data_IF_946122082426
#
_entry.id   IF_946122082426
#
_cell.length_a   1.000
_cell.length_b   1.000
_cell.length_c   1.000
_cell.angle_alpha   90.00
_cell.angle_beta   90.00
_cell.angle_gamma   90.00
#
_symmetry.space_group_name_H-M   'P 1'
#
loop_
_entity.id
_entity.type
_entity.pdbx_description
1 polymer ?
#
# COMPACT_ATOMS: atom_id res chain seq x y z
N UNK A 1 -51.83 37.41 -22.28
CA UNK A 1 -51.51 36.22 -21.46
C UNK A 1 -49.62 36.30 -21.70
N UNK A 2 -48.77 37.25 -21.66
CA UNK A 2 -47.47 37.17 -21.39
C UNK A 2 -46.81 36.61 -20.37
N UNK A 3 -46.00 35.47 -20.29
CA UNK A 3 -45.21 35.39 -19.65
C UNK A 3 -43.86 35.69 -19.72
N UNK A 4 -43.51 36.35 -18.73
CA UNK A 4 -41.90 36.98 -18.54
C UNK A 4 -41.11 35.80 -17.61
N UNK A 5 -40.07 35.13 -18.47
CA UNK A 5 -38.94 34.67 -17.81
C UNK A 5 -37.96 35.42 -17.71
N UNK A 6 -37.49 35.73 -16.06
CA UNK A 6 -36.49 36.30 -15.66
C UNK A 6 -35.15 35.14 -15.57
N UNK A 7 -34.33 35.49 -16.32
CA UNK A 7 -33.07 34.71 -15.92
C UNK A 7 -32.13 35.35 -15.32
N UNK A 8 -31.94 34.82 -14.27
CA UNK A 8 -31.03 35.29 -13.28
C UNK A 8 -29.48 34.54 -13.58
N UNK A 9 -28.60 34.86 -14.20
CA UNK A 9 -27.07 34.87 -14.05
C UNK A 9 -26.87 35.08 -13.04
N UNK A 10 -25.90 34.55 -12.56
CA UNK A 10 -25.36 34.71 -11.50
C UNK A 10 -24.05 34.79 -11.71
N UNK A 11 -23.62 35.75 -11.38
CA UNK A 11 -21.92 36.42 -11.14
C UNK A 11 -21.84 35.72 -9.88
N UNK A 12 -21.14 35.11 -9.80
CA UNK A 12 -20.24 34.23 -8.59
C UNK A 12 -18.60 33.64 -9.27
N UNK A 13 -17.72 34.48 -10.18
CA UNK A 13 -16.51 34.42 -10.64
C UNK A 13 -15.33 35.38 -10.39
N UNK A 14 -15.39 36.22 -9.70
CA UNK A 14 -14.54 37.48 -9.33
C UNK A 14 -13.96 37.69 -8.01
N UNK A 15 -14.59 37.19 -7.05
CA UNK A 15 -13.43 37.75 -5.40
C UNK A 15 -12.59 36.35 -5.25
N UNK A 16 -12.60 34.83 -6.13
CA UNK A 16 -11.63 33.99 -5.73
C UNK A 16 -10.08 34.57 -6.08
N UNK A 17 -10.44 35.14 -7.56
CA UNK A 17 -9.22 35.84 -8.47
C UNK A 17 -8.46 36.47 -7.88
N UNK A 18 -8.97 37.68 -7.37
CA UNK A 18 -8.16 38.62 -6.52
C UNK A 18 -7.38 38.50 -5.52
N UNK A 19 -7.81 37.50 -4.92
CA UNK A 19 -7.13 36.81 -3.54
C UNK A 19 -5.56 35.82 -3.73
N UNK A 20 -5.43 35.50 -5.17
CA UNK A 20 -4.93 34.65 -5.52
C UNK A 20 -3.92 35.67 -6.37
N UNK A 21 -3.92 36.79 -7.03
CA UNK A 21 -2.99 37.87 -7.46
C UNK A 21 -2.02 38.21 -6.54
N UNK A 22 -3.20 38.68 -5.23
CA UNK A 22 -2.27 39.24 -4.09
C UNK A 22 -1.08 38.32 -3.52
N UNK A 23 -1.00 37.20 -3.12
CA UNK A 23 -0.71 36.70 -2.77
C UNK A 23 0.99 35.99 -3.70
N UNK A 24 0.13 35.95 -4.93
CA UNK A 24 1.77 35.93 -5.75
C UNK A 24 2.10 37.33 -6.18
N UNK A 25 1.87 38.43 -5.67
CA UNK A 25 3.14 39.81 -5.69
C UNK A 25 3.49 39.57 -4.51
N UNK A 26 3.48 39.59 -3.46
CA UNK A 26 4.21 39.28 -2.41
C UNK A 26 5.59 38.03 -2.67
N UNK A 27 5.71 37.35 -2.86
CA UNK A 27 6.86 36.39 -3.55
C UNK A 27 7.46 36.37 -4.61
N UNK A 28 7.03 37.79 -5.27
CA UNK A 28 7.97 37.47 -6.89
C UNK A 28 9.39 38.90 -6.35
N UNK A 29 9.80 39.41 -5.59
CA UNK A 29 10.63 39.81 -5.05
C UNK A 29 12.31 39.66 -4.98
N UNK A 30 12.17 38.17 -4.09
CA UNK A 30 13.14 37.55 -3.75
C UNK A 30 13.98 36.58 -4.51
N UNK A 31 13.92 36.35 -5.91
CA UNK A 31 14.83 35.38 -6.69
C UNK A 31 14.48 35.67 -8.24
N UNK A 32 15.76 36.57 -8.52
CA UNK A 32 15.65 36.45 -10.08
C UNK A 32 15.95 34.79 -10.61
N UNK A 33 14.70 34.00 -10.83
CA UNK A 33 15.27 32.62 -11.86
C UNK A 33 15.79 33.44 -13.32
N UNK A 34 16.32 32.20 -13.85
CA UNK A 34 16.79 32.53 -15.23
C UNK A 34 15.88 32.92 -15.81
N UNK A 35 15.49 34.46 -16.98
CA UNK A 35 13.86 34.57 -17.64
C UNK A 35 13.60 33.04 -18.08
N UNK A 36 12.24 33.18 -18.02
CA UNK A 36 11.22 32.10 -18.78
C UNK A 36 11.89 31.33 -19.92
N UNK A 37 12.12 29.83 -19.65
CA UNK A 37 12.44 29.28 -21.23
C UNK A 37 11.19 28.47 -21.15
N UNK A 38 10.97 29.53 -22.71
CA UNK A 38 9.87 28.67 -23.40
C UNK A 38 10.35 27.37 -24.20
N UNK A 39 10.37 26.41 -23.94
CA UNK A 39 10.86 25.41 -24.54
C UNK A 39 10.16 25.16 -26.07
N UNK A 40 8.73 25.65 -26.31
CA UNK A 40 7.93 25.48 -27.33
C UNK A 40 8.63 26.69 -28.68
N UNK A 41 9.25 27.18 -28.27
CA UNK A 41 10.11 28.35 -29.57
C UNK A 41 10.92 27.56 -30.20
N UNK A 42 11.87 27.26 -29.64
CA UNK A 42 13.10 25.88 -30.23
C UNK A 42 12.13 24.79 -31.23
N UNK A 43 11.93 25.27 -32.83
CA UNK A 43 11.89 23.97 -33.50
C UNK A 43 12.34 23.04 -33.53
N UNK A 44 14.14 22.61 -33.54
CA UNK A 44 15.10 21.94 -33.35
C UNK A 44 14.79 21.05 -32.39
N UNK A 45 14.50 20.08 -32.07
CA UNK A 45 14.42 18.80 -31.01
C UNK A 45 15.56 18.35 -30.16
N UNK A 46 16.75 18.51 -30.94
CA UNK A 46 18.09 18.26 -30.08
C UNK A 46 17.98 19.37 -29.33
N UNK A 47 18.21 20.52 -29.99
CA UNK A 47 18.49 21.78 -29.28
C UNK A 47 17.67 22.70 -27.92
N UNK A 48 16.32 22.38 -28.60
CA UNK A 48 15.29 22.04 -27.14
C UNK A 48 15.79 21.13 -26.47
N UNK A 49 15.66 20.07 -26.59
CA UNK A 49 16.44 19.03 -25.11
C UNK A 49 17.98 19.39 -24.33
N UNK A 50 18.40 19.42 -25.22
CA UNK A 50 19.66 20.60 -24.44
C UNK A 50 20.19 21.33 -24.09
N UNK A 51 19.12 23.02 -24.66
CA UNK A 51 18.57 23.52 -23.69
C UNK A 51 17.69 23.57 -22.31
N UNK A 52 16.71 22.51 -22.75
CA UNK A 52 16.34 22.06 -21.42
C UNK A 52 16.90 21.55 -20.38
N UNK A 53 17.46 20.64 -20.88
CA UNK A 53 18.20 20.03 -19.68
C UNK A 53 19.76 21.25 -19.16
N UNK A 54 19.94 22.03 -19.46
CA UNK A 54 20.99 22.87 -19.06
C UNK A 54 19.93 23.94 -18.63
N UNK A 55 18.71 24.52 -18.69
CA UNK A 55 17.84 25.01 -18.11
C UNK A 55 17.95 24.60 -16.55
N UNK A 56 17.59 22.89 -16.33
CA UNK A 56 17.17 22.05 -15.56
C UNK A 56 18.41 22.06 -14.60
N UNK A 57 19.65 21.81 -14.96
CA UNK A 57 21.11 22.30 -14.11
C UNK A 57 21.27 23.47 -13.41
N UNK A 58 20.66 24.46 -14.44
CA UNK A 58 20.90 26.16 -13.59
C UNK A 58 19.90 26.02 -12.26
N UNK A 59 18.58 25.55 -12.61
CA UNK A 59 17.45 26.12 -11.98
C UNK A 59 17.69 24.98 -10.27
N UNK A 60 18.59 24.14 -10.70
CA UNK A 60 19.13 22.88 -9.83
C UNK A 60 20.10 23.93 -8.98
N UNK A 61 21.28 24.00 -9.47
CA UNK A 61 22.45 24.72 -8.53
C UNK A 61 21.76 26.04 -7.85
N UNK A 62 20.69 27.45 -8.23
CA UNK A 62 20.14 28.20 -7.57
C UNK A 62 19.07 27.57 -6.54
N UNK A 63 18.71 26.35 -6.31
CA UNK A 63 17.86 25.52 -5.41
C UNK A 63 18.65 25.53 -4.61
N UNK A 64 20.17 24.73 -4.74
CA UNK A 64 20.77 24.50 -3.85
C UNK A 64 21.73 25.55 -3.38
N UNK A 65 22.27 26.49 -3.77
CA UNK A 65 22.56 27.91 -3.32
C UNK A 65 21.66 28.97 -2.35
N UNK A 66 20.37 28.35 -2.80
CA UNK A 66 18.99 29.32 -1.87
C UNK A 66 19.11 28.29 -0.19
N UNK A 67 19.34 26.77 -0.58
CA UNK A 67 18.68 26.42 0.50
C UNK A 67 19.97 26.41 1.46
N UNK A 68 21.54 26.51 0.79
CA UNK A 68 22.45 26.52 1.48
C UNK A 68 22.93 28.03 2.59
N UNK A 69 22.31 28.90 1.64
CA UNK A 69 21.79 30.49 2.29
C UNK A 69 20.91 30.35 3.67
N UNK A 70 19.76 30.05 3.74
CA UNK A 70 18.75 29.73 4.48
C UNK A 70 19.16 29.16 5.58
N UNK A 71 20.28 28.01 5.51
CA UNK A 71 20.64 27.19 6.60
C UNK A 71 21.70 27.83 7.35
N UNK A 72 22.81 28.60 6.22
CA UNK A 72 23.34 29.60 7.24
C UNK A 72 22.77 30.69 8.11
N UNK A 73 21.66 31.34 7.33
CA UNK A 73 20.86 31.96 8.40
C UNK A 73 20.27 31.77 8.80
N UNK A 74 19.91 30.47 9.42
CA UNK A 74 19.27 30.04 10.70
C UNK A 74 20.02 29.87 11.89
N UNK A 75 21.34 28.96 11.33
CA UNK A 75 22.38 28.81 12.11
C UNK A 75 23.13 29.82 12.64
N UNK A 76 22.98 31.06 11.99
CA UNK A 76 23.16 32.53 12.80
C UNK A 76 22.43 33.12 13.66
N UNK A 77 20.69 32.14 13.55
CA UNK A 77 19.85 32.96 14.60
C UNK A 77 19.84 32.00 15.46
N UNK A 78 20.47 31.12 15.27
CA UNK A 78 20.09 29.89 16.53
C UNK A 78 18.97 29.58 17.23
N UNK A 79 18.74 29.72 18.30
CA UNK A 79 17.02 29.39 19.07
C UNK A 79 15.88 30.03 18.47
N UNK A 80 16.05 31.48 17.92
CA UNK A 80 15.17 32.74 17.44
C UNK A 80 14.80 32.10 16.19
N UNK A 81 15.41 31.18 15.49
CA UNK A 81 15.31 30.93 14.34
C UNK A 81 13.36 30.13 14.36
N UNK A 82 12.98 30.91 13.27
CA UNK A 82 11.95 30.21 12.96
C UNK A 82 11.66 28.94 12.66
N UNK A 83 10.62 27.70 13.35
CA UNK A 83 10.46 26.42 13.26
C UNK A 83 10.28 25.99 11.60
N UNK A 84 11.21 24.92 11.51
CA UNK A 84 10.80 24.44 9.82
C UNK A 84 9.48 23.79 9.78
N UNK A 85 9.08 24.77 8.14
CA UNK A 85 8.34 24.59 7.55
C UNK A 85 8.06 22.91 7.61
N UNK A 86 6.94 22.46 7.96
CA UNK A 86 6.55 20.54 7.48
C UNK A 86 6.10 20.74 5.95
N UNK A 87 6.71 19.61 5.82
CA UNK A 87 6.36 19.65 4.35
C UNK A 87 5.28 19.16 3.98
N UNK A 88 4.14 19.75 3.33
CA UNK A 88 2.76 19.69 2.84
C UNK A 88 2.58 18.08 2.11
N UNK A 89 2.65 16.86 2.69
CA UNK A 89 2.85 15.10 2.21
C UNK A 89 0.85 15.03 2.35
N UNK A 90 0.94 13.74 1.47
CA UNK A 90 -0.25 13.86 1.01
C UNK A 90 -0.85 12.93 2.79
N UNK A 91 0.07 12.57 3.59
CA UNK A 91 -0.40 11.44 4.92
C UNK A 91 -0.12 13.03 5.74
N UNK A 92 0.44 13.65 5.80
CA UNK A 92 0.38 15.26 6.48
C UNK A 92 -1.37 15.88 6.40
N UNK A 93 -1.61 15.70 4.99
CA UNK A 93 -2.78 16.18 4.75
C UNK A 93 -4.25 14.93 4.98
N UNK A 94 -3.48 14.29 5.50
CA UNK A 94 -4.84 13.60 5.57
C UNK A 94 -5.98 13.78 6.26
N UNK A 95 -7.21 13.61 5.84
CA UNK A 95 -8.76 13.83 6.34
C UNK A 95 -9.07 12.44 6.75
N UNK A 96 -9.54 12.74 7.99
CA UNK A 96 -9.63 11.66 9.45
C UNK A 96 -11.04 11.64 9.35
N UNK A 97 -11.93 10.53 9.14
CA UNK A 97 -13.39 10.03 8.76
C UNK A 97 -13.79 9.55 10.16
N UNK A 98 -15.16 8.66 10.23
CA UNK A 98 -15.69 7.89 11.14
C UNK A 98 -15.12 7.04 11.03
N UNK A 99 -14.79 6.66 9.98
CA UNK A 99 -13.91 4.68 9.75
C UNK A 99 -12.59 4.77 10.23
N UNK A 100 -12.26 5.89 11.03
CA UNK A 100 -10.89 5.97 11.08
C UNK A 100 -11.04 5.69 12.91
N UNK A 101 -10.26 4.21 13.25
CA UNK A 101 -10.19 3.68 14.31
C UNK A 101 -9.45 4.55 15.91
N UNK A 102 -9.64 4.42 16.95
CA UNK A 102 -8.96 4.50 17.55
C UNK A 102 -8.16 3.48 18.48
N UNK A 103 -7.19 3.21 18.64
CA UNK A 103 -6.41 1.69 18.98
C UNK A 103 -7.33 1.88 20.50
N UNK A 104 -7.30 2.82 21.47
CA UNK A 104 -8.28 2.71 23.00
C UNK A 104 -9.11 2.69 22.75
N UNK A 105 -10.15 2.35 21.85
CA UNK A 105 -11.55 2.09 21.77
C UNK A 105 -12.10 0.43 21.82
N UNK A 106 -12.95 0.63 22.81
CA UNK A 106 -13.38 -0.70 23.79
C UNK A 106 -14.44 -1.22 22.82
N UNK A 107 -14.86 -0.70 22.23
CA UNK A 107 -16.23 -1.63 21.03
C UNK A 107 -15.12 -1.95 20.21
N UNK A 108 -14.19 -1.35 19.41
CA UNK A 108 -13.01 -2.52 18.54
C UNK A 108 -12.29 -3.70 18.98
N UNK A 109 -11.51 -3.55 20.71
CA UNK A 109 -11.15 -4.58 21.19
C UNK A 109 -12.28 -5.75 21.65
N UNK A 110 -13.73 -5.14 21.77
CA UNK A 110 -14.39 -5.98 21.61
C UNK A 110 -14.57 -7.16 20.23
N UNK A 111 -14.75 -6.14 19.50
CA UNK A 111 -15.06 -6.78 18.08
C UNK A 111 -13.92 -7.82 17.70
N UNK A 112 -12.81 -7.39 18.14
CA UNK A 112 -11.46 -7.93 17.84
C UNK A 112 -11.47 -9.72 18.68
N UNK A 113 -11.75 -9.45 20.21
CA UNK A 113 -11.53 -10.47 20.31
C UNK A 113 -12.72 -11.85 20.02
N UNK A 114 -14.05 -10.82 19.40
CA UNK A 114 -15.15 -12.14 19.30
C UNK A 114 -15.05 -12.89 17.62
N UNK A 115 -14.26 -12.05 16.92
CA UNK A 115 -14.34 -11.82 15.43
C UNK A 115 -13.41 -13.30 14.90
N UNK A 116 -13.76 -13.63 13.64
CA UNK A 116 -13.29 -15.07 13.17
C UNK A 116 -11.67 -15.06 12.97
N UNK A 117 -10.84 -14.13 13.23
CA UNK A 117 -9.47 -14.20 13.56
C UNK A 117 -8.91 -14.68 15.00
N UNK A 118 -10.07 -14.21 16.39
CA UNK A 118 -9.46 -14.53 17.51
C UNK A 118 -8.87 -15.65 18.47
N UNK A 119 -9.45 -16.84 17.79
CA UNK A 119 -9.05 -18.01 17.36
C UNK A 119 -7.48 -18.50 17.51
N UNK A 120 -6.80 -17.62 16.28
CA UNK A 120 -5.56 -17.48 15.87
C UNK A 120 -4.48 -16.58 17.53
N UNK A 121 -5.01 -15.47 17.42
CA UNK A 121 -4.54 -14.34 18.43
C UNK A 121 -4.51 -15.23 19.98
N UNK A 122 -5.44 -16.37 20.47
CA UNK A 122 -5.48 -16.72 21.49
C UNK A 122 -4.70 -17.95 21.48
N UNK A 123 -4.05 -17.73 20.56
CA UNK A 123 -3.29 -19.28 20.38
C UNK A 123 -4.05 -21.17 20.28
N UNK A 124 -5.05 -20.77 19.62
CA UNK A 124 -6.28 -21.82 20.21
C UNK A 124 -6.12 -22.89 18.46
N UNK A 125 -5.61 -21.86 17.70
CA UNK A 125 -5.23 -22.72 16.06
C UNK A 125 -4.38 -22.29 15.54
N UNK A 126 -3.36 -23.29 15.00
CA UNK A 126 -2.37 -23.14 14.36
C UNK A 126 -2.54 -22.65 13.01
N UNK A 127 -2.33 -21.83 11.97
CA UNK A 127 -2.54 -21.27 10.54
C UNK A 127 -2.47 -22.11 9.82
N UNK A 128 -2.91 -23.13 8.50
CA UNK A 128 -2.49 -24.21 7.68
C UNK A 128 -2.79 -23.25 6.35
N UNK A 129 -2.14 -22.90 5.25
CA UNK A 129 -2.46 -22.26 4.39
C UNK A 129 -2.21 -23.41 2.92
N UNK A 130 -3.47 -23.37 2.20
CA UNK A 130 -2.83 -23.78 0.82
C UNK A 130 -2.95 -22.58 -0.53
N UNK A 131 -1.97 -22.92 -0.64
CA UNK A 131 -1.24 -21.57 -1.79
C UNK A 131 -1.94 -22.74 -3.35
N UNK A 132 -2.58 -21.57 -4.10
CA UNK A 132 -3.10 -22.51 -5.55
C UNK A 132 -2.43 -21.02 -6.46
N UNK A 133 -2.98 -21.75 -7.85
CA UNK A 133 -2.90 -20.99 -9.05
C UNK A 133 -4.19 -20.60 -9.56
N UNK A 134 -4.54 -19.59 -10.75
CA UNK A 134 -5.40 -20.10 -11.60
C UNK A 134 -4.89 -21.22 -12.71
N UNK A 135 -5.83 -21.33 -13.50
CA UNK A 135 -5.68 -22.72 -14.60
C UNK A 135 -4.02 -22.34 -15.13
N UNK A 136 -3.61 -23.91 -15.20
CA UNK A 136 -2.11 -23.53 -16.58
C UNK A 136 -1.29 -22.96 -15.82
N UNK A 137 -0.61 -22.01 -14.94
CA UNK A 137 0.00 -20.94 -14.71
C UNK A 137 1.43 -21.09 -15.36
N UNK A 138 2.09 -19.99 -15.58
CA UNK A 138 3.82 -19.67 -16.14
C UNK A 138 4.28 -19.93 -14.96
N UNK A 139 5.75 -20.19 -15.45
CA UNK A 139 6.99 -20.47 -14.44
C UNK A 139 7.43 -19.63 -13.42
N UNK A 140 6.81 -18.01 -13.92
CA UNK A 140 7.08 -16.73 -12.80
C UNK A 140 5.83 -16.70 -11.57
N UNK A 141 4.61 -17.75 -12.15
CA UNK A 141 3.53 -17.33 -11.11
C UNK A 141 3.88 -18.59 -10.13
N UNK A 142 4.54 -19.88 -10.77
CA UNK A 142 4.89 -20.86 -10.23
C UNK A 142 5.62 -20.49 -9.27
N UNK A 143 6.91 -20.09 -9.47
CA UNK A 143 8.13 -19.36 -8.47
C UNK A 143 7.25 -18.53 -7.17
N UNK A 144 6.69 -17.52 -8.21
CA UNK A 144 6.16 -16.70 -6.60
C UNK A 144 5.46 -17.52 -5.80
N UNK A 145 4.34 -18.65 -6.15
CA UNK A 145 3.87 -19.46 -5.17
C UNK A 145 4.73 -20.20 -4.39
N UNK A 146 5.81 -20.79 -4.83
CA UNK A 146 6.58 -21.56 -4.42
C UNK A 146 7.72 -20.85 -3.56
N UNK A 147 7.79 -19.00 -3.26
CA UNK A 147 8.36 -18.22 -2.63
C UNK A 147 7.82 -17.45 -1.38
N UNK A 148 6.32 -17.39 -2.06
CA UNK A 148 5.13 -17.14 -0.68
C UNK A 148 4.95 -18.54 0.37
N UNK A 149 5.22 -19.61 -0.33
CA UNK A 149 4.72 -20.89 0.73
C UNK A 149 6.24 -20.91 1.85
N UNK A 150 7.60 -20.12 1.34
CA UNK A 150 8.39 -20.14 1.84
C UNK A 150 9.13 -19.17 3.10
N UNK A 151 7.57 -17.93 2.94
CA UNK A 151 7.45 -16.93 3.82
C UNK A 151 6.30 -17.49 4.88
N UNK A 152 5.35 -17.85 4.49
CA UNK A 152 3.84 -18.15 5.06
C UNK A 152 4.15 -19.81 6.07
N UNK A 153 4.39 -19.63 7.09
CA UNK A 153 4.48 -21.31 7.73
C UNK A 153 3.49 -22.09 7.47
N UNK A 154 3.61 -23.30 6.94
CA UNK A 154 2.55 -24.64 7.29
C UNK A 154 1.84 -24.15 5.92
N UNK A 155 2.50 -23.45 4.95
CA UNK A 155 1.85 -22.87 3.47
C UNK A 155 2.35 -24.26 2.80
N UNK A 156 1.22 -24.66 1.95
CA UNK A 156 1.23 -25.60 0.96
C UNK A 156 0.80 -25.51 -0.76
N UNK A 157 1.60 -25.93 -1.34
CA UNK A 157 0.84 -25.37 -2.61
C UNK A 157 1.18 -26.42 -3.62
N UNK A 158 -0.17 -26.48 -4.38
CA UNK A 158 -0.93 -27.24 -5.31
C UNK A 158 -1.61 -26.49 -6.32
N UNK A 159 -1.42 -27.30 -7.18
CA UNK A 159 -2.20 -26.88 -8.58
C UNK A 159 -3.45 -27.45 -8.91
N UNK A 160 -4.35 -26.41 -8.67
CA UNK A 160 -5.61 -27.10 -9.32
C UNK A 160 -6.19 -27.93 -10.73
N UNK A 161 -5.36 -28.29 -11.62
CA UNK A 161 -5.18 -28.21 -12.59
C UNK A 161 -6.70 -28.44 -13.40
N UNK A 162 -7.31 -27.32 -13.75
CA UNK A 162 -8.71 -27.34 -14.17
C UNK A 162 -10.23 -27.30 -13.21
N UNK A 163 -9.90 -27.78 -11.85
CA UNK A 163 -11.28 -27.89 -10.99
C UNK A 163 -10.98 -26.60 -10.40
N UNK A 164 -12.35 -26.47 -10.08
CA UNK A 164 -13.11 -25.44 -10.22
C UNK A 164 -12.81 -25.19 -8.36
N UNK A 165 -12.87 -23.70 -7.98
CA UNK A 165 -12.79 -23.25 -6.91
C UNK A 165 -13.72 -23.40 -5.62
N UNK A 166 -14.83 -23.53 -6.05
CA UNK A 166 -16.28 -24.13 -5.49
C UNK A 166 -15.67 -25.64 -4.92
N UNK A 167 -15.26 -26.44 -5.69
CA UNK A 167 -14.95 -27.82 -5.58
C UNK A 167 -13.68 -28.05 -4.56
N UNK A 168 -12.84 -27.22 -5.02
CA UNK A 168 -11.83 -26.84 -3.76
C UNK A 168 -11.61 -26.90 -2.25
N UNK A 169 -12.44 -25.76 -2.01
CA UNK A 169 -13.12 -25.47 -0.70
C UNK A 169 -13.79 -26.28 0.45
N UNK A 170 -14.44 -27.62 -0.37
CA UNK A 170 -14.67 -28.35 0.35
C UNK A 170 -13.68 -29.69 0.78
N UNK A 171 -13.01 -29.52 0.15
CA UNK A 171 -11.17 -30.71 -0.18
C UNK A 171 -10.36 -29.97 1.07
N UNK A 172 -10.65 -28.73 1.10
CA UNK A 172 -9.54 -27.61 2.20
C UNK A 172 -10.15 -27.81 3.53
N UNK A 173 -11.64 -27.61 3.56
CA UNK A 173 -11.65 -27.78 4.87
C UNK A 173 -11.87 -29.51 5.65
N UNK A 174 -11.86 -30.73 4.67
CA UNK A 174 -11.66 -31.84 5.14
C UNK A 174 -10.09 -31.71 5.48
N UNK A 175 -9.46 -31.34 4.95
CA UNK A 175 -7.83 -31.55 5.10
C UNK A 175 -7.63 -30.41 6.13
N UNK A 176 -8.32 -29.89 7.11
CA UNK A 176 -8.18 -28.82 8.16
C UNK A 176 -7.29 -27.79 7.65
N UNK A 177 -7.43 -26.99 6.20
CA UNK A 177 -7.03 -26.21 5.87
C UNK A 177 -7.63 -24.61 6.23
N UNK A 178 -6.71 -24.04 7.19
CA UNK A 178 -7.87 -22.76 7.53
C UNK A 178 -7.19 -21.57 6.58
N UNK A 179 -6.89 -21.65 5.59
CA UNK A 179 -6.74 -20.70 4.13
C UNK A 179 -6.69 -20.97 3.27
N UNK A 180 -7.42 -20.67 2.32
CA UNK A 180 -7.43 -20.40 0.41
C UNK A 180 -6.55 -19.55 -0.12
N UNK A 181 -5.43 -19.44 -0.35
CA UNK A 181 -4.84 -18.53 -1.26
C UNK A 181 -4.56 -18.65 -2.75
N UNK A 182 -5.41 -17.99 -3.60
CA UNK A 182 -5.50 -18.00 -4.89
C UNK A 182 -4.58 -17.23 -5.75
N UNK A 183 -3.47 -17.50 -6.04
CA UNK A 183 -3.15 -16.10 -6.92
C UNK A 183 -3.49 -16.26 -8.66
N UNK A 184 -4.02 -15.40 -8.95
CA UNK A 184 -4.43 -15.44 -10.59
C UNK A 184 -3.48 -15.01 -11.42
N UNK A 185 -3.36 -15.29 -12.82
CA UNK A 185 -2.31 -14.79 -13.45
C UNK A 185 -2.75 -14.05 -15.08
N UNK A 186 -2.69 -13.56 -15.22
CA UNK A 186 -2.89 -12.79 -16.51
C UNK A 186 -1.38 -11.81 -17.28
N UNK A 187 -1.48 -12.42 -18.73
CA UNK A 187 -0.28 -12.26 -19.84
C UNK A 187 0.96 -12.48 -18.93
N UNK A 188 0.57 -14.03 -18.47
CA UNK A 188 2.07 -14.58 -17.55
C UNK A 188 2.67 -13.74 -16.33
N UNK A 189 2.16 -12.66 -15.87
CA UNK A 189 2.34 -11.98 -14.73
C UNK A 189 1.04 -12.46 -13.67
N UNK A 190 1.83 -12.67 -12.03
CA UNK A 190 0.59 -12.62 -11.25
C UNK A 190 0.00 -11.14 -11.13
N UNK A 191 -1.33 -11.46 -11.02
CA UNK A 191 -2.02 -9.75 -11.32
C UNK A 191 -3.33 -9.88 -10.21
N UNK A 192 -3.48 -11.26 -9.53
CA UNK A 192 -4.66 -11.20 -8.58
C UNK A 192 -4.53 -11.91 -7.57
N UNK A 193 -4.75 -11.68 -6.13
CA UNK A 193 -5.10 -12.87 -4.81
C UNK A 193 -6.27 -12.72 -4.42
N UNK A 194 -7.12 -14.20 -4.13
CA UNK A 194 -7.92 -14.07 -3.76
C UNK A 194 -7.79 -14.86 -1.92
N UNK A 195 -8.11 -14.72 -1.03
CA UNK A 195 -7.36 -14.99 0.39
C UNK A 195 -8.93 -15.40 0.50
N UNK A 196 -9.03 -16.30 0.97
CA UNK A 196 -10.60 -16.92 1.85
C UNK A 196 -10.05 -17.55 2.90
N UNK A 197 -10.28 -17.60 4.08
CA UNK A 197 -10.53 -17.49 5.28
C UNK A 197 -11.61 -18.89 5.51
N UNK A 198 -11.25 -20.29 6.16
CA UNK A 198 -12.22 -21.26 5.77
C UNK A 198 -12.46 -21.76 7.16
N UNK A 199 -13.62 -22.43 7.49
CA UNK A 199 -15.08 -22.92 6.57
C UNK A 199 -15.86 -21.51 6.30
N UNK A 200 -15.77 -20.34 7.22
CA UNK A 200 -16.76 -20.12 6.77
C UNK A 200 -16.50 -18.11 5.97
N UNK A 201 -14.80 -17.97 5.94
CA UNK A 201 -14.75 -17.02 5.43
C UNK A 201 -14.16 -16.02 6.42
N UNK A 202 -14.23 -14.39 6.14
CA UNK A 202 -14.10 -13.85 4.70
C UNK A 202 -13.12 -14.18 3.86
N UNK A 203 -14.16 -13.82 2.71
CA UNK A 203 -12.62 -13.99 1.75
C UNK A 203 -12.39 -12.11 1.10
N UNK A 204 -11.33 -11.80 1.09
CA UNK A 204 -10.69 -10.87 0.84
C UNK A 204 -10.29 -10.70 -1.53
N UNK A 205 -10.10 -9.85 -1.75
CA UNK A 205 -9.78 -10.34 -2.95
C UNK A 205 -8.92 -9.25 -3.47
N UNK A 206 -7.70 -8.68 -4.00
CA UNK A 206 -6.39 -7.92 -3.80
C UNK A 206 -6.40 -8.24 -5.65
N UNK A 207 -5.59 -6.78 -6.30
CA UNK A 207 -4.63 -6.81 -7.30
C UNK A 207 -3.73 -6.81 -6.54
N UNK A 208 -2.90 -7.73 -7.28
CA UNK A 208 -1.77 -7.49 -7.09
C UNK A 208 -0.64 -7.02 -8.21
N UNK A 209 0.28 -6.25 -8.18
CA UNK A 209 1.22 -5.45 -9.02
C UNK A 209 3.00 -5.70 -8.22
N UNK A 210 3.86 -5.12 -8.98
CA UNK A 210 5.34 -4.85 -8.78
C UNK A 210 5.74 -5.88 -7.73
N UNK A 211 5.53 -7.52 -8.70
CA UNK A 211 6.06 -8.51 -8.29
C UNK A 211 7.05 -8.75 -8.76
N UNK A 212 8.50 -8.86 -7.94
CA UNK A 212 9.62 -9.16 -7.23
C UNK A 212 9.72 -10.18 -7.41
N UNK A 213 10.91 -11.25 -8.01
CA UNK A 213 10.95 -12.45 -7.49
C UNK A 213 12.52 -12.22 -7.11
N UNK A 214 12.61 -13.13 -5.88
CA UNK A 214 14.08 -13.00 -5.07
C UNK A 214 14.98 -13.29 -6.25
N UNK A 215 15.08 -13.36 -7.31
CA UNK A 215 15.96 -13.39 -8.22
C UNK A 215 16.34 -12.41 -8.39
N UNK A 216 15.17 -11.53 -8.69
CA UNK A 216 15.38 -10.26 -9.52
C UNK A 216 15.77 -9.10 -8.24
N UNK A 217 15.94 -9.35 -7.25
CA UNK A 217 16.41 -8.82 -6.23
C UNK A 217 17.80 -8.14 -6.43
N UNK A 218 18.50 -6.93 -6.63
CA UNK A 218 20.11 -6.74 -6.30
C UNK A 218 19.75 -6.84 -4.79
N UNK A 219 20.95 -7.52 -4.48
CA UNK A 219 21.95 -7.10 -2.99
C UNK A 219 20.87 -7.78 -1.92
N UNK A 220 20.01 -8.90 -2.57
CA UNK A 220 19.31 -9.74 -1.56
C UNK A 220 20.20 -10.80 -0.70
N UNK A 221 19.31 -11.06 0.40
CA UNK A 221 20.01 -12.00 1.65
C UNK A 221 19.75 -13.31 1.26
N UNK A 222 20.99 -13.91 2.01
CA UNK A 222 20.77 -15.74 2.05
C UNK A 222 19.58 -16.01 2.25
N UNK A 223 19.39 -17.42 1.77
CA UNK A 223 18.21 -17.94 1.52
C UNK A 223 17.45 -17.73 3.04
N UNK A 224 15.72 -17.32 3.01
CA UNK A 224 15.35 -17.88 4.37
C UNK A 224 15.49 -19.24 4.87
N UNK A 225 15.38 -19.03 6.18
CA UNK A 225 15.65 -20.44 7.53
C UNK A 225 13.60 -21.20 6.98
N UNK A 226 13.77 -21.95 7.58
CA UNK A 226 12.52 -22.53 8.22
C UNK A 226 11.43 -21.92 9.38
N UNK A 227 12.32 -20.58 9.93
CA UNK A 227 11.96 -19.72 11.28
C UNK A 227 10.70 -19.35 10.83
N UNK A 228 9.57 -19.19 11.94
CA UNK A 228 8.62 -18.61 11.85
C UNK A 228 8.54 -16.98 11.52
N UNK A 229 8.46 -16.10 11.00
CA UNK A 229 8.45 -15.02 10.90
C UNK A 229 7.86 -14.07 11.73
N UNK A 230 8.54 -12.83 12.18
CA UNK A 230 7.47 -11.39 12.80
C UNK A 230 6.66 -10.81 11.90
N UNK A 231 5.34 -10.85 12.22
CA UNK A 231 4.93 -9.87 11.20
C UNK A 231 4.46 -8.47 11.74
N UNK A 232 4.33 -7.49 10.75
CA UNK A 232 4.32 -6.22 11.28
C UNK A 232 3.37 -5.48 10.60
N UNK A 233 2.87 -5.05 11.01
CA UNK A 233 1.69 -4.35 10.33
C UNK A 233 1.42 -2.91 10.54
N UNK A 234 1.44 -2.37 9.44
CA UNK A 234 1.88 -0.80 9.46
C UNK A 234 1.02 0.18 8.72
N UNK A 235 0.22 1.05 8.88
CA UNK A 235 -0.85 2.17 8.95
C UNK A 235 -2.22 1.12 8.42
N UNK A 236 -2.64 0.69 9.18
CA UNK A 236 -3.81 0.15 9.06
C UNK A 236 -4.93 0.80 9.88
N UNK A 237 -4.93 1.64 9.66
CA UNK A 237 -5.98 2.71 10.60
C UNK A 237 -7.58 3.04 10.76
N UNK A 238 -8.21 2.22 9.83
CA UNK A 238 -9.87 2.30 9.48
C UNK A 238 -10.19 1.05 10.04
N UNK A 239 -11.84 0.73 10.39
CA UNK A 239 -12.32 -0.87 10.60
C UNK A 239 -11.79 -1.36 9.52
N UNK A 240 -12.01 -1.38 8.50
CA UNK A 240 -11.69 -2.24 7.09
C UNK A 240 -10.38 -2.26 7.31
N UNK A 241 -9.16 -1.62 7.27
CA UNK A 241 -7.91 -1.77 7.67
C UNK A 241 -8.00 -2.90 8.77
N UNK A 242 -8.33 -2.49 9.59
CA UNK A 242 -8.28 -3.83 11.11
C UNK A 242 -8.53 -5.11 10.49
N UNK A 243 -9.82 -5.31 9.69
CA UNK A 243 -10.20 -6.26 9.51
C UNK A 243 -9.27 -7.35 8.11
N UNK A 244 -8.85 -6.47 7.46
CA UNK A 244 -7.46 -6.86 6.71
C UNK A 244 -6.22 -7.13 7.12
N UNK A 245 -5.89 -5.87 8.08
CA UNK A 245 -4.34 -6.65 8.90
C UNK A 245 -4.78 -7.76 9.60
N UNK A 246 -5.85 -8.03 10.32
CA UNK A 246 -6.28 -8.79 11.25
C UNK A 246 -5.92 -10.58 10.26
N UNK A 247 -6.74 -10.50 9.05
CA UNK A 247 -6.38 -11.04 8.28
C UNK A 247 -5.17 -11.96 7.51
N UNK A 248 -4.13 -10.92 7.67
CA UNK A 248 -2.70 -10.99 7.27
C UNK A 248 -2.32 -11.61 8.36
N UNK A 249 -2.06 -11.18 9.75
CA UNK A 249 -1.66 -11.48 10.54
C UNK A 249 -1.74 -12.83 11.06
N UNK A 250 -3.23 -13.55 10.75
CA UNK A 250 -3.50 -14.50 11.20
C UNK A 250 -3.54 -15.48 10.02
N UNK A 251 -2.27 -15.33 9.01
CA UNK A 251 -1.71 -16.31 8.44
C UNK A 251 -0.51 -16.77 8.41
N UNK A 252 -0.53 -16.54 9.89
CA UNK A 252 1.17 -16.77 10.38
C UNK A 252 0.91 -17.10 12.34
N UNK A 253 1.91 -18.00 12.51
CA UNK A 253 1.54 -18.14 14.11
C UNK A 253 1.93 -17.17 14.79
N UNK A 254 1.49 -17.01 16.24
CA UNK A 254 1.54 -15.40 17.14
C UNK A 254 3.08 -15.53 18.12
N UNK A 255 3.53 -16.79 17.62
CA UNK A 255 4.99 -16.93 18.38
C UNK A 255 6.04 -17.41 17.46
N UNK A 256 6.61 -16.04 17.29
CA UNK A 256 7.42 -16.03 16.25
C UNK A 256 8.95 -16.20 16.53
N UNK A 257 9.64 -17.01 15.81
CA UNK A 257 11.36 -17.81 16.19
C UNK A 257 11.96 -16.49 16.19
N UNK A 258 12.51 -15.74 16.64
CA UNK A 258 13.28 -14.64 16.69
C UNK A 258 15.10 -15.12 16.44
N UNK A 259 15.13 -16.49 16.55
CA UNK A 259 16.49 -16.85 16.10
C UNK A 259 16.75 -16.61 14.48
N UNK A 260 15.82 -16.65 13.60
CA UNK A 260 16.05 -16.65 12.42
C UNK A 260 15.88 -15.22 11.92
N UNK A 261 15.22 -14.43 12.77
CA UNK A 261 15.52 -13.11 12.45
C UNK A 261 14.73 -12.19 11.48
N UNK A 262 13.69 -13.03 10.80
CA UNK A 262 13.24 -12.59 9.80
C UNK A 262 11.78 -12.07 10.19
N UNK A 263 10.96 -11.12 9.33
CA UNK A 263 10.34 -10.12 9.36
C UNK A 263 9.26 -10.12 8.08
N UNK A 264 8.39 -10.18 8.09
CA UNK A 264 7.18 -9.96 7.44
C UNK A 264 6.53 -8.79 7.46
N UNK A 265 6.31 -7.84 6.98
CA UNK A 265 5.84 -6.53 6.79
C UNK A 265 5.09 -6.26 5.96
N UNK A 266 3.60 -6.01 6.26
CA UNK A 266 2.34 -5.08 5.58
C UNK A 266 2.59 -4.06 5.44
N UNK A 267 2.85 -3.20 4.82
CA UNK A 267 2.95 -1.30 5.02
C UNK A 267 2.03 -1.12 4.21
N UNK A 268 0.56 -0.77 4.70
CA UNK A 268 -0.44 -0.37 4.24
C UNK A 268 0.06 1.41 4.19
N UNK A 269 0.26 1.62 2.37
CA UNK A 269 0.26 3.62 2.03
C UNK A 269 -0.90 3.82 1.26
N UNK A 270 -1.66 4.82 1.20
CA UNK A 270 -2.59 5.25 0.85
C UNK A 270 -3.54 3.76 0.02
N UNK A 271 -3.73 2.60 0.90
CA UNK A 271 -4.34 2.03 0.32
C UNK A 271 -3.77 0.97 -1.02
N UNK A 272 -2.91 1.25 -0.74
CA UNK A 272 -1.90 -0.12 -0.99
C UNK A 272 -1.13 -0.77 -0.12
N UNK A 273 -1.20 -1.75 -0.08
CA UNK A 273 -0.05 -2.41 0.62
C UNK A 273 0.84 -2.90 0.19
N UNK A 274 1.83 -2.70 0.65
CA UNK A 274 3.42 -2.92 0.43
C UNK A 274 3.64 -4.37 1.42
N UNK A 275 4.03 -5.56 0.83
CA UNK A 275 4.68 -6.94 1.34
C UNK A 275 6.32 -6.55 0.89
N UNK A 276 7.05 -6.68 2.21
CA UNK A 276 8.08 -6.93 1.85
C UNK A 276 8.43 -8.06 3.17
N UNK A 277 9.70 -9.01 2.61
CA UNK A 277 10.81 -10.22 3.64
C UNK A 277 11.86 -9.77 4.05
N UNK A 278 12.31 -9.47 5.36
CA UNK A 278 13.56 -9.04 5.68
C UNK A 278 13.95 -9.93 6.67
N UNK A 279 15.50 -9.76 6.87
CA UNK A 279 16.20 -10.49 7.85
C UNK A 279 17.15 -8.95 8.52
N UNK A 280 16.83 -8.99 10.25
CA UNK A 280 17.56 -8.43 10.96
C UNK A 280 19.14 -8.94 10.55
N UNK A 281 20.12 -7.77 11.06
CA UNK A 281 21.44 -8.03 10.81
C UNK A 281 21.60 -6.75 12.10
N UNK A 282 22.12 -7.09 13.13
CA UNK A 282 22.71 -6.49 14.20
C UNK A 282 24.08 -6.14 14.13
N UNK A 283 24.31 -4.88 13.97
CA UNK A 283 25.65 -4.72 13.37
C UNK A 283 26.09 -4.00 15.02
N UNK A 284 25.57 -3.41 15.71
CA UNK A 284 25.97 -2.92 17.64
C UNK A 284 24.40 -2.76 17.63
N UNK A 285 24.55 -2.57 19.21
CA UNK A 285 23.78 -2.03 20.01
C UNK A 285 22.58 -1.69 19.65
N UNK A 286 22.81 -0.25 19.00
CA UNK A 286 21.97 0.85 18.60
C UNK A 286 21.83 0.67 16.69
N UNK A 287 22.68 -0.05 16.50
CA UNK A 287 22.58 0.07 14.90
C UNK A 287 21.91 -1.53 14.30
N UNK A 288 20.45 -1.47 14.04
CA UNK A 288 19.80 -2.48 13.12
C UNK A 288 20.17 -2.17 11.39
N UNK A 289 20.61 -3.26 11.11
CA UNK A 289 20.33 -3.07 9.28
C UNK A 289 19.58 -3.80 9.22
N UNK A 290 19.02 -4.19 8.10
CA UNK A 290 18.07 -4.63 7.30
C UNK A 290 18.56 -5.35 5.51
N UNK A 291 18.29 -6.72 5.75
CA UNK A 291 18.53 -7.17 4.49
C UNK A 291 17.06 -7.99 3.63
N UNK A 292 16.88 -7.49 2.82
CA UNK A 292 16.08 -7.72 1.98
C UNK A 292 15.94 -9.62 1.46
N UNK A 293 14.86 -10.66 1.73
CA UNK A 293 14.91 -11.85 1.09
C UNK A 293 14.08 -11.82 0.06
N UNK A 294 12.83 -11.49 -0.24
CA UNK A 294 11.67 -11.44 -0.65
C UNK A 294 11.14 -12.95 -0.57
N UNK A 295 9.85 -13.27 -2.00
CA UNK A 295 9.49 -11.93 -2.65
C UNK A 295 8.96 -10.20 -2.03
N UNK A 296 8.88 -9.88 -3.06
CA UNK A 296 7.85 -8.51 -2.72
C UNK A 296 7.18 -7.93 -3.69
N UNK A 297 5.93 -7.68 -3.45
CA UNK A 297 4.77 -7.26 -4.47
C UNK A 297 4.43 -6.12 -3.59
N UNK A 298 3.09 -5.64 -3.94
CA UNK A 298 2.05 -4.91 -3.63
C UNK A 298 0.36 -5.13 -4.40
N UNK A 299 -0.05 -5.01 -2.32
CA UNK A 299 -1.27 -5.58 -2.94
C UNK A 299 -2.60 -4.16 -3.11
N UNK A 300 -3.55 -4.47 -3.25
CA UNK A 300 -4.75 -3.13 -3.60
C UNK A 300 -5.73 -3.73 -3.06
N UNK A 301 -6.88 -3.66 -2.29
CA UNK A 301 -7.93 -4.54 -1.81
C UNK A 301 -9.45 -3.84 -3.13
N UNK A 302 -9.60 -4.97 -3.36
CA UNK A 302 -10.95 -4.87 -4.43
C UNK A 302 -12.20 -4.91 -3.98
N UNK A 303 -12.32 -5.72 -3.11
CA UNK A 303 -13.72 -6.21 -2.38
C UNK A 303 -13.19 -7.18 -1.17
N UNK A 304 -14.23 -7.25 -0.22
CA UNK A 304 -14.50 -7.63 0.57
C UNK A 304 -15.70 -8.98 0.78
N UNK A 305 -15.64 -9.96 0.63
CA UNK A 305 -17.08 -11.01 0.64
C UNK A 305 -17.22 -11.21 2.03
N UNK A 306 -18.40 -11.51 2.82
CA UNK A 306 -18.18 -12.10 3.56
C UNK A 306 -18.51 -13.52 3.23
N UNK A 307 -18.44 -14.33 3.72
CA UNK A 307 -18.15 -16.15 3.68
C UNK A 307 -17.30 -16.44 2.80
N UNK A 308 -17.33 -17.64 2.32
CA UNK A 308 -16.45 -18.17 1.43
C UNK A 308 -16.72 -17.83 -0.06
N UNK A 309 -15.80 -17.74 -1.25
CA UNK A 309 -15.54 -17.04 -2.33
C UNK A 309 -17.36 -17.90 -3.19
N UNK A 310 -17.51 -16.85 -3.37
CA UNK A 310 -19.16 -16.78 -4.57
C UNK A 310 -19.46 -15.54 -5.14
N UNK A 311 -19.38 -15.96 -6.43
CA UNK A 311 -18.99 -14.89 -7.17
C UNK A 311 -20.23 -14.29 -8.12
N UNK A 312 -21.06 -15.23 -7.65
CA UNK A 312 -22.65 -14.90 -7.75
C UNK A 312 -23.66 -14.89 -6.86
N UNK A 313 -23.75 -15.35 -5.81
CA UNK A 313 -24.63 -15.08 -4.53
C UNK A 313 -24.00 -14.24 -3.16
N UNK A 314 -23.10 -13.76 -3.16
CA UNK A 314 -21.75 -13.94 -2.32
C UNK A 314 -22.11 -12.39 -2.10
N UNK A 315 -22.57 -11.70 -0.62
CA UNK A 315 -22.77 -11.14 -0.01
C UNK A 315 -21.44 -10.01 0.26
N UNK A 316 -21.83 -9.08 0.17
CA UNK A 316 -20.25 -8.31 0.40
C UNK A 316 -20.46 -7.37 1.04
N UNK A 317 -19.09 -7.45 2.11
CA UNK A 317 -18.65 -6.09 3.14
C UNK A 317 -18.59 -4.82 2.23
N UNK A 318 -17.72 -5.06 1.38
CA UNK A 318 -17.15 -4.28 0.69
C UNK A 318 -16.53 -4.04 -0.48
N UNK A 319 -16.91 -3.28 -1.42
CA UNK A 319 -16.35 -3.20 -3.01
C UNK A 319 -15.29 -2.19 -3.16
N UNK A 320 -14.37 -1.67 -4.25
CA UNK A 320 -14.03 -0.88 -4.59
C UNK A 320 -14.79 -0.46 -5.91
N UNK A 321 -15.55 0.79 -5.60
CA UNK A 321 -16.65 0.80 -6.70
C UNK A 321 -15.52 2.80 -6.86
N UNK A 322 -15.11 2.61 -8.00
CA UNK A 322 -14.80 4.21 -8.61
C UNK A 322 -15.16 5.14 -8.46
N UNK A 323 -16.39 5.08 -9.05
CA UNK A 323 -17.23 6.22 -9.78
C UNK A 323 -18.59 6.33 -8.60
N UNK A 324 -18.69 5.52 -7.41
CA UNK A 324 -19.65 6.31 -6.65
C UNK A 324 -18.20 6.57 -5.28
N UNK A 325 -17.36 6.32 -5.01
CA UNK A 325 -16.64 6.83 -3.99
C UNK A 325 -15.69 8.00 -4.16
N UNK A 326 -16.04 8.91 -3.22
CA UNK A 326 -14.91 10.31 -3.25
C UNK A 326 -13.75 10.11 -3.97
N UNK A 327 -13.51 10.98 -4.31
CA UNK A 327 -12.27 11.34 -5.68
C UNK A 327 -11.13 11.81 -4.88
N UNK A 328 -11.24 11.65 -3.45
CA UNK A 328 -10.58 12.77 -2.63
C UNK A 328 -8.95 11.88 -2.31
N UNK A 329 -7.77 12.75 -2.82
CA UNK A 329 -6.78 12.33 -2.52
C UNK A 329 -6.22 11.95 -0.91
N UNK A 330 -7.17 12.67 -0.29
CA UNK A 330 -6.96 12.79 1.35
C UNK A 330 -7.37 11.48 2.54
N UNK A 331 -8.59 10.84 1.59
CA UNK A 331 -9.38 10.01 2.35
C UNK A 331 -8.55 8.32 1.53
N UNK A 332 -8.73 7.64 2.71
CA UNK A 332 -8.34 6.52 2.69
C UNK A 332 -8.96 4.99 2.88
N UNK A 333 -9.10 4.05 2.96
CA UNK A 333 -9.96 3.20 3.18
C UNK A 333 -9.32 1.71 4.36
N UNK A 334 -8.16 2.10 3.91
CA UNK A 334 -7.23 0.72 4.92
C UNK A 334 -6.92 1.41 6.19
#
# INVERSE_FOLDING_TARGET
LQTHTHTHTHTRGNYFAKQTEDVKMEKSEETAFPPAFSASEIKNKQRRHFMFMKYKQEKSKLKLMLKKKKKKERAALGDKAPPKEIPKTIENQRVYDETTVDPEDEEIAFDEATDEFSAYFNGLTNPKVLITTSDRPRGRTVRFCEQLATVVPDAHVYYRRGLALKKVIPQCVARNFTYLMVINEDRKVPNGLVLCHLPDGPTAHFKISSVRLRKEMKRRGKDPTLHSPEVILNNFTTRLGHSIGRMFAALFPQDPQFVGRQVATFHNQRDFVFFRFHRYIFKNEKKVGIQELGPRFTLKLRSLQKGTFDSKFGEYEWVLKRHEMDACRRKFQL
#
